data_IF_639656940457
#
_entry.id   IF_639656940457
#
_cell.length_a   1.000
_cell.length_b   1.000
_cell.length_c   1.000
_cell.angle_alpha   90.00
_cell.angle_beta   90.00
_cell.angle_gamma   90.00
#
_symmetry.space_group_name_H-M   'P 1'
#
loop_
_entity.id
_entity.type
_entity.pdbx_description
1 polymer ?
#
# COMPACT_ATOMS: atom_id res chain seq x y z
N UNK A 1 -11.13 4.62 -19.61
CA UNK A 1 -10.73 5.10 -18.01
C UNK A 1 -9.35 4.58 -17.65
N UNK A 2 -8.20 5.47 -17.66
CA UNK A 2 -6.74 4.70 -17.28
C UNK A 2 -7.25 5.20 -15.57
N UNK A 3 -6.83 3.72 -15.47
CA UNK A 3 -6.64 3.75 -13.61
C UNK A 3 -5.20 4.83 -13.38
N UNK A 4 -5.82 5.36 -12.85
CA UNK A 4 -5.10 7.13 -11.49
C UNK A 4 -3.92 5.85 -11.50
N UNK A 5 -2.54 6.46 -11.86
CA UNK A 5 -1.39 6.28 -11.34
C UNK A 5 -1.09 7.29 -10.30
N UNK A 6 -2.33 8.04 -10.18
CA UNK A 6 -1.51 9.67 -8.94
C UNK A 6 -2.12 9.75 -7.42
N UNK A 7 -2.85 8.39 -7.30
CA UNK A 7 -3.26 7.97 -6.00
C UNK A 7 -2.34 7.85 -4.93
N UNK A 8 -1.04 7.64 -5.80
CA UNK A 8 0.13 7.78 -4.30
C UNK A 8 1.48 8.96 -5.32
N UNK A 9 0.52 9.66 -6.03
CA UNK A 9 1.50 11.30 -6.11
C UNK A 9 3.02 10.78 -6.89
N UNK A 10 2.63 9.39 -7.53
CA UNK A 10 4.33 8.77 -8.42
C UNK A 10 5.10 8.23 -7.76
N UNK A 11 4.39 8.10 -6.38
CA UNK A 11 5.66 6.81 -5.41
C UNK A 11 5.05 5.01 -5.77
N UNK A 12 6.36 4.80 -5.94
CA UNK A 12 6.28 3.54 -6.17
C UNK A 12 6.13 2.49 -4.47
N UNK A 13 4.66 1.28 -4.89
CA UNK A 13 4.75 0.57 -3.50
C UNK A 13 4.59 -0.72 -3.78
N UNK A 14 5.01 -1.17 -2.67
CA UNK A 14 4.98 -2.98 -2.74
C UNK A 14 4.01 -3.01 -1.57
N UNK A 15 3.09 -4.41 -2.19
CA UNK A 15 3.03 -4.98 -1.12
C UNK A 15 2.88 -6.37 -1.38
N UNK A 16 2.77 -7.04 -0.18
CA UNK A 16 2.99 -8.75 0.43
C UNK A 16 2.10 -8.79 1.38
N UNK A 17 2.27 -10.39 1.23
CA UNK A 17 1.18 -10.96 2.41
C UNK A 17 2.42 -11.57 2.87
N UNK A 18 2.40 -11.45 4.56
CA UNK A 18 2.73 -12.13 5.75
C UNK A 18 3.02 -13.39 6.24
N UNK A 19 3.72 -14.16 7.16
CA UNK A 19 3.38 -15.06 7.61
C UNK A 19 2.00 -15.64 8.40
N UNK A 20 1.43 -14.02 8.86
CA UNK A 20 -0.26 -14.54 9.90
C UNK A 20 -1.05 -14.30 8.56
N UNK A 21 -0.77 -13.97 7.42
CA UNK A 21 -1.84 -14.13 6.28
C UNK A 21 -2.30 -12.58 6.47
N UNK A 22 -1.83 -11.31 6.88
CA UNK A 22 -2.16 -10.07 6.74
C UNK A 22 -1.22 -9.65 5.98
N UNK A 23 -2.00 -8.10 4.76
CA UNK A 23 -1.07 -7.30 3.91
C UNK A 23 -0.49 -6.47 4.54
N UNK A 24 0.86 -6.41 3.98
CA UNK A 24 1.43 -5.35 4.07
C UNK A 24 1.41 -4.36 2.92
N UNK A 25 1.30 -3.30 2.42
CA UNK A 25 1.85 -2.14 1.65
C UNK A 25 2.95 -1.03 2.10
N UNK A 26 3.76 -0.74 1.17
CA UNK A 26 4.31 0.26 1.57
C UNK A 26 5.15 0.94 0.68
N UNK A 27 5.39 2.77 1.07
CA UNK A 27 5.88 3.07 -0.29
C UNK A 27 7.48 2.69 -0.36
N UNK A 28 8.16 2.38 -1.36
CA UNK A 28 9.28 1.92 -1.92
C UNK A 28 10.51 3.27 -1.74
N UNK A 29 9.90 4.25 -1.88
CA UNK A 29 10.86 5.17 -1.49
C UNK A 29 10.98 5.70 -0.11
N UNK A 30 9.79 5.40 0.61
CA UNK A 30 9.41 5.37 2.21
C UNK A 30 8.99 4.64 2.92
N UNK A 31 9.61 3.97 3.31
CA UNK A 31 9.21 2.14 3.57
C UNK A 31 8.82 2.71 5.29
N UNK A 32 8.78 4.12 5.74
CA UNK A 32 8.42 4.27 7.15
C UNK A 32 7.11 4.54 6.61
N UNK A 33 6.42 5.03 5.44
CA UNK A 33 5.19 4.92 5.05
C UNK A 33 4.07 3.31 4.61
N UNK A 34 3.90 3.06 6.12
CA UNK A 34 3.59 1.70 6.06
C UNK A 34 2.22 1.47 6.43
N UNK A 35 1.16 0.49 5.55
CA UNK A 35 0.08 0.06 6.24
C UNK A 35 -0.58 -1.39 6.22
N UNK A 36 -0.91 -1.57 6.97
CA UNK A 36 -1.46 -3.45 7.25
C UNK A 36 -2.85 -3.50 7.35
N UNK A 37 -3.11 -4.66 6.83
CA UNK A 37 -4.69 -4.76 6.86
C UNK A 37 -5.05 -6.44 6.56
N UNK A 38 -6.50 -7.23 6.84
CA UNK A 38 -6.91 -8.31 6.61
C UNK A 38 -6.95 -8.49 4.82
N UNK A 39 -6.69 -6.99 4.21
CA UNK A 39 -6.76 -7.85 2.70
C UNK A 39 -6.21 -6.88 2.07
N UNK A 40 -5.67 -6.89 0.94
CA UNK A 40 -4.53 -6.24 0.22
C UNK A 40 -5.09 -4.71 -0.10
N UNK A 41 -7.08 -4.79 -0.73
CA UNK A 41 -7.62 -3.14 -0.67
C UNK A 41 -7.43 -2.41 0.27
N UNK A 42 -7.88 -2.82 1.61
CA UNK A 42 -7.73 -2.24 2.73
C UNK A 42 -5.95 -1.60 2.88
N UNK A 43 -4.93 -2.56 2.69
CA UNK A 43 -3.76 -1.63 3.01
C UNK A 43 -3.70 -0.97 2.09
N UNK A 44 -3.56 -0.90 0.81
CA UNK A 44 -3.53 0.23 0.06
C UNK A 44 -4.52 1.72 0.53
N UNK A 45 -5.20 1.05 0.95
CA UNK A 45 -6.57 2.34 1.25
C UNK A 45 -6.23 2.79 2.30
N UNK A 46 -4.88 2.29 3.37
CA UNK A 46 -4.91 2.95 4.37
C UNK A 46 -3.65 3.83 4.63
N UNK A 47 -3.02 3.13 3.33
CA UNK A 47 -1.42 3.37 2.80
C UNK A 47 -1.91 5.25 2.53
N UNK A 48 -2.73 5.40 1.60
CA UNK A 48 -2.88 6.62 0.85
C UNK A 48 -3.75 7.40 2.09
N UNK A 49 -4.14 7.16 3.16
CA UNK A 49 -4.50 7.90 4.08
C UNK A 49 -3.52 8.69 5.17
N UNK A 50 -2.15 7.84 5.20
CA UNK A 50 -1.26 7.65 6.51
C UNK A 50 -0.16 9.00 6.66
#
# INVERSE_FOLDING_TARGET
>A
MNPTTDDFNGFSINIFQDEERDWIAYLVEMPSVSAFADSPQTALNQLIVA
#
